data_IF_606937750593
#
_entry.id   IF_606937750593
#
_cell.length_a   1.000
_cell.length_b   1.000
_cell.length_c   1.000
_cell.angle_alpha   90.00
_cell.angle_beta   90.00
_cell.angle_gamma   90.00
#
_symmetry.space_group_name_H-M   'P 1'
#
loop_
_entity.id
_entity.type
_entity.pdbx_description
1 polymer ?
#
# COMPACT_ATOMS: atom_id res chain seq x y z
N UNK A 1 18.52 -15.71 11.85
CA UNK A 1 17.42 -15.66 10.79
C UNK A 1 18.16 -14.07 10.02
N UNK A 2 19.12 -13.68 9.11
CA UNK A 2 20.15 -13.02 8.84
C UNK A 2 19.50 -11.85 7.85
N UNK A 3 19.84 -10.34 8.07
CA UNK A 3 19.52 -9.11 6.95
C UNK A 3 19.88 -9.90 5.64
N UNK A 4 19.98 -10.87 5.09
CA UNK A 4 20.43 -11.07 3.74
C UNK A 4 19.23 -11.39 2.89
N UNK A 5 18.08 -11.01 3.55
CA UNK A 5 16.48 -11.09 2.75
C UNK A 5 16.32 -9.68 2.63
N UNK A 6 16.54 -8.75 3.52
CA UNK A 6 16.65 -7.28 3.26
C UNK A 6 17.31 -6.51 2.22
N UNK A 7 16.69 -6.11 1.45
CA UNK A 7 17.62 -5.13 0.36
C UNK A 7 16.80 -3.46 0.50
N UNK A 8 17.85 -3.01 0.57
CA UNK A 8 17.03 -1.05 0.88
C UNK A 8 16.82 -0.78 -0.55
N UNK A 9 15.61 -0.05 -0.36
CA UNK A 9 14.93 0.35 -1.30
C UNK A 9 14.15 -0.41 -2.61
N UNK A 10 14.42 -1.89 -1.86
CA UNK A 10 13.60 -3.17 -2.79
C UNK A 10 12.84 -3.48 -2.15
N UNK A 11 13.44 -4.44 -1.26
CA UNK A 11 12.69 -5.55 -0.65
C UNK A 11 12.93 -5.80 1.42
N UNK A 12 11.64 -4.98 2.02
CA UNK A 12 12.07 -4.71 3.16
C UNK A 12 11.12 -5.77 4.18
N UNK A 13 9.87 -6.53 3.40
CA UNK A 13 8.96 -7.38 4.08
C UNK A 13 9.47 -9.05 3.77
N UNK A 14 9.20 -9.76 4.30
CA UNK A 14 8.48 -11.33 4.05
C UNK A 14 7.25 -11.93 3.43
N UNK A 15 7.50 -13.22 3.48
CA UNK A 15 6.04 -13.97 2.54
C UNK A 15 4.98 -13.57 3.26
N UNK A 16 4.93 -13.61 4.95
CA UNK A 16 4.04 -13.59 5.83
C UNK A 16 3.46 -12.35 5.89
N UNK A 17 3.82 -10.71 6.05
CA UNK A 17 4.09 -9.70 5.60
C UNK A 17 3.41 -9.75 3.95
N UNK A 18 3.81 -10.11 3.03
CA UNK A 18 3.52 -9.79 1.50
C UNK A 18 2.13 -10.20 1.69
N UNK A 19 1.78 -11.50 2.39
CA UNK A 19 0.10 -12.29 2.22
C UNK A 19 -0.48 -10.95 2.85
N UNK A 20 -0.39 -10.51 4.08
CA UNK A 20 -1.47 -9.41 4.56
C UNK A 20 -1.33 -8.41 3.84
N UNK A 21 -0.54 -7.53 3.11
CA UNK A 21 -0.64 -6.38 2.03
C UNK A 21 -1.65 -7.10 0.41
N UNK A 22 -1.55 -8.41 0.55
CA UNK A 22 -2.38 -9.22 -0.62
C UNK A 22 -3.50 -8.96 0.18
N UNK A 23 -4.09 -9.48 1.53
CA UNK A 23 -5.07 -9.34 2.13
C UNK A 23 -5.98 -7.67 1.84
N UNK A 24 -5.19 -6.87 2.23
CA UNK A 24 -5.19 -5.60 2.37
C UNK A 24 -5.54 -5.05 1.11
N UNK A 25 -5.25 -5.45 -0.03
CA UNK A 25 -5.25 -5.58 -1.14
C UNK A 25 -6.85 -5.48 -2.00
N UNK A 26 -7.46 -6.85 -1.53
CA UNK A 26 -8.29 -7.95 -1.68
C UNK A 26 -9.84 -6.94 -1.27
N UNK A 27 -9.76 -6.83 0.21
CA UNK A 27 -10.76 -5.97 1.07
C UNK A 27 -11.23 -4.84 0.69
N UNK A 28 -9.59 -4.07 0.21
CA UNK A 28 -10.17 -2.30 -0.49
C UNK A 28 -10.73 -2.60 -1.63
N UNK A 29 -9.96 -3.96 -2.08
CA UNK A 29 -10.86 -3.45 -3.84
C UNK A 29 -12.64 -4.30 -3.48
N UNK A 30 -12.20 -5.06 -2.85
CA UNK A 30 -13.98 -5.49 -2.97
C UNK A 30 -14.87 -4.58 -2.20
N UNK A 31 -14.62 -3.52 -1.58
CA UNK A 31 -15.15 -2.10 -1.02
C UNK A 31 -15.21 -1.52 -2.08
N UNK A 32 -14.36 -1.01 -2.66
CA UNK A 32 -14.14 -0.38 -3.86
C UNK A 32 -14.98 -0.26 -4.91
N UNK A 33 -15.16 -1.94 -5.28
CA UNK A 33 -16.14 -2.72 -6.28
C UNK A 33 -17.91 -2.05 -5.89
N UNK A 34 -18.17 -2.64 -4.38
CA UNK A 34 -19.28 -2.21 -3.98
C UNK A 34 -19.63 -1.12 -4.05
N UNK A 35 -18.47 0.13 -3.21
CA UNK A 35 -19.13 1.07 -3.43
C UNK A 35 -19.08 1.89 -4.99
N UNK A 36 -18.57 1.48 -6.01
CA UNK A 36 -18.24 2.21 -7.25
C UNK A 36 -19.89 1.73 -7.73
N UNK A 37 -19.99 0.57 -7.69
CA UNK A 37 -21.72 0.00 -7.96
C UNK A 37 -22.41 0.87 -7.35
N UNK A 38 -22.68 1.11 -6.01
CA UNK A 38 -23.54 2.00 -5.71
C UNK A 38 -23.38 3.61 -6.15
N UNK A 39 -22.51 3.96 -6.78
CA UNK A 39 -22.15 5.17 -7.02
C UNK A 39 -23.12 5.27 -8.35
N UNK A 40 -23.33 4.40 -9.06
CA UNK A 40 -23.86 4.62 -10.65
C UNK A 40 -25.58 4.70 -10.52
N UNK A 41 -25.85 6.14 -11.14
CA UNK A 41 -27.29 6.65 -11.25
C UNK A 41 -27.34 7.42 -9.94
N UNK A 42 -26.26 7.77 -8.81
CA UNK A 42 -26.60 8.53 -7.59
C UNK A 42 -26.05 9.94 -7.75
N UNK A 43 -26.60 10.95 -7.90
CA UNK A 43 -26.11 12.02 -7.87
C UNK A 43 -25.19 12.65 -6.14
N UNK A 44 -25.41 11.79 -5.44
CA UNK A 44 -24.77 12.21 -4.45
C UNK A 44 -23.25 11.77 -4.12
N UNK A 45 -22.56 13.01 -3.83
CA UNK A 45 -21.24 13.65 -4.10
C UNK A 45 -20.86 12.91 -2.64
N UNK A 46 -21.43 12.39 -1.43
CA UNK A 46 -21.26 11.26 -0.66
C UNK A 46 -20.61 10.17 -0.73
N UNK A 47 -20.69 9.71 -1.61
CA UNK A 47 -19.82 7.92 -1.95
C UNK A 47 -18.48 8.47 -2.71
N UNK A 48 -18.10 9.57 -3.21
CA UNK A 48 -17.00 10.07 -3.52
C UNK A 48 -15.89 9.73 -2.83
N UNK A 49 -15.75 10.25 -1.06
CA UNK A 49 -14.75 9.87 -0.23
C UNK A 49 -14.59 8.71 -0.30
N UNK A 50 -16.01 7.70 0.24
CA UNK A 50 -15.31 6.16 0.61
C UNK A 50 -15.14 5.73 -0.35
N UNK A 51 -15.28 5.51 -1.65
CA UNK A 51 -14.52 4.85 -3.31
C UNK A 51 -13.43 5.61 -3.27
N UNK A 52 -13.20 7.01 -3.03
CA UNK A 52 -11.44 6.99 -3.09
C UNK A 52 -10.22 6.28 -1.75
N UNK A 53 -11.05 6.21 -0.57
CA UNK A 53 -10.23 5.88 0.47
C UNK A 53 -10.31 4.31 0.25
N UNK A 54 -11.41 3.68 -0.08
CA UNK A 54 -11.32 2.31 -0.68
C UNK A 54 -10.56 1.79 -1.65
N UNK A 55 -10.16 2.60 -2.81
CA UNK A 55 -9.17 2.33 -3.97
C UNK A 55 -8.19 2.31 -3.36
N UNK A 56 -7.59 3.70 -2.37
CA UNK A 56 -6.34 4.02 -1.80
C UNK A 56 -5.68 2.79 -0.87
N UNK A 57 -6.94 2.48 0.01
CA UNK A 57 -6.40 1.04 0.67
C UNK A 57 -5.89 -0.09 -0.50
N UNK A 58 -7.07 -0.25 -1.31
CA UNK A 58 -6.67 -1.15 -2.68
C UNK A 58 -5.63 -1.12 -2.97
N UNK A 59 -5.10 0.23 -3.42
CA UNK A 59 -3.64 0.61 -4.46
C UNK A 59 -2.38 0.62 -3.29
N UNK A 60 -2.61 0.79 -1.80
CA UNK A 60 -1.69 0.93 -1.01
C UNK A 60 -0.79 -1.05 -1.01
N UNK A 61 -2.04 -1.42 -0.74
CA UNK A 61 -1.90 -3.25 -0.70
C UNK A 61 -1.52 -4.16 -1.67
N UNK A 62 -2.28 -3.67 -3.04
CA UNK A 62 -1.35 -3.96 -4.27
C UNK A 62 -0.14 -3.88 -4.60
N UNK A 63 0.25 -2.25 -4.71
CA UNK A 63 1.50 -1.31 -4.87
C UNK A 63 2.76 -2.43 -4.03
N UNK A 64 2.30 -2.15 -2.15
CA UNK A 64 3.87 -3.15 -1.48
C UNK A 64 3.72 -4.47 -1.69
N UNK A 65 2.64 -5.18 -1.94
CA UNK A 65 2.37 -6.74 -2.23
C UNK A 65 3.51 -6.93 -3.30
N UNK A 66 3.40 -6.32 -4.61
CA UNK A 66 4.04 -6.03 -5.47
C UNK A 66 5.60 -6.28 -5.51
N UNK A 67 5.79 -4.86 -4.73
CA UNK A 67 6.82 -4.79 -4.61
C UNK A 67 8.08 -5.50 -3.75
N UNK A 68 7.13 -6.28 -2.57
CA UNK A 68 7.57 -6.86 -1.23
C UNK A 68 8.12 -5.78 -0.59
N UNK A 69 7.83 -4.80 -0.20
CA UNK A 69 7.72 -3.58 0.50
C UNK A 69 7.14 -3.15 0.67
N UNK A 70 7.33 -2.41 2.09
CA UNK A 70 5.73 -1.87 3.43
C UNK A 70 6.65 -0.41 3.13
N UNK A 71 5.80 0.48 2.94
CA UNK A 71 6.19 1.47 3.00
C UNK A 71 6.40 2.46 4.27
N UNK A 72 5.33 1.78 5.67
CA UNK A 72 5.41 2.06 6.93
C UNK A 72 7.18 1.78 7.43
N UNK A 73 7.12 0.47 7.16
CA UNK A 73 8.66 0.00 7.89
C UNK A 73 9.53 1.45 6.86
N UNK A 74 9.58 1.08 5.64
CA UNK A 74 10.77 2.49 4.86
C UNK A 74 11.14 3.46 5.69
N UNK A 75 9.69 3.82 5.92
CA UNK A 75 9.76 5.75 6.78
C UNK A 75 10.24 5.07 8.33
N UNK A 76 9.94 3.98 8.87
CA UNK A 76 10.21 4.00 10.32
C UNK A 76 11.65 3.60 10.55
N UNK A 77 12.61 3.14 9.38
CA UNK A 77 13.56 2.43 9.31
C UNK A 77 13.18 0.92 10.08
N UNK A 78 12.90 0.21 9.72
CA UNK A 78 12.45 -1.18 9.86
C UNK A 78 12.70 -2.11 8.49
N UNK A 79 11.95 -3.25 8.98
CA UNK A 79 11.95 -4.46 8.16
C UNK A 79 11.48 -5.38 9.02
N UNK A 80 10.91 -6.59 8.01
CA UNK A 80 10.34 -7.88 8.99
C UNK A 80 9.88 -8.90 7.92
N UNK A 81 10.89 -10.24 8.24
CA UNK A 81 11.41 -11.27 7.15
C UNK A 81 10.80 -12.46 8.25
N UNK A 82 10.47 -11.90 9.80
CA UNK A 82 10.04 -13.17 10.78
C UNK A 82 8.85 -12.93 11.14
N UNK A 83 8.34 -13.36 11.77
CA UNK A 83 6.97 -13.31 12.65
C UNK A 83 6.21 -11.92 11.98
N UNK A 84 4.87 -12.24 12.00
CA UNK A 84 4.55 -10.62 11.95
C UNK A 84 4.37 -9.77 13.05
N UNK A 85 5.12 -8.68 13.03
CA UNK A 85 5.41 -7.79 14.31
C UNK A 85 6.84 -7.63 14.73
N UNK A 86 7.46 -9.16 14.83
CA UNK A 86 8.98 -8.62 14.86
C UNK A 86 9.37 -8.30 13.84
N UNK A 87 9.64 -7.00 14.28
CA UNK A 87 10.61 -5.66 13.49
C UNK A 87 12.22 -5.65 13.61
N UNK A 88 13.00 -5.91 12.72
CA UNK A 88 14.10 -5.93 12.57
C UNK A 88 14.52 -3.72 12.07
N UNK A 89 15.44 -3.34 12.69
CA UNK A 89 15.68 -2.02 12.54
C UNK A 89 17.32 -2.01 11.45
N UNK A 90 17.18 -0.80 10.42
CA UNK A 90 17.89 -0.70 9.40
C UNK A 90 19.04 0.11 10.19
N UNK A 91 20.15 -0.09 10.22
CA UNK A 91 21.21 0.14 11.20
C UNK A 91 22.03 1.48 10.20
N UNK A 92 21.75 1.29 9.04
CA UNK A 92 22.86 1.96 7.99
C UNK A 92 22.08 3.42 7.42
N UNK A 93 22.46 4.61 7.53
CA UNK A 93 22.00 5.51 7.22
C UNK A 93 21.37 6.11 5.61
N UNK A 94 22.40 5.35 4.54
CA UNK A 94 22.50 4.80 3.11
C UNK A 94 21.01 4.11 3.27
N UNK A 95 20.94 3.15 3.78
CA UNK A 95 19.85 2.15 3.46
C UNK A 95 18.40 2.77 4.03
N UNK A 96 18.31 3.73 5.30
CA UNK A 96 17.47 4.51 5.59
C UNK A 96 16.61 5.22 4.65
N UNK A 97 18.01 6.26 4.29
CA UNK A 97 17.33 7.18 3.55
C UNK A 97 16.91 6.65 1.71
N UNK A 98 17.61 5.48 1.04
CA UNK A 98 16.90 4.59 0.08
C UNK A 98 15.36 3.66 0.27
N UNK A 99 15.08 3.36 1.67
CA UNK A 99 13.76 2.77 1.89
C UNK A 99 12.96 4.45 2.18
N UNK A 100 13.34 5.64 2.70
CA UNK A 100 12.20 6.41 2.34
C UNK A 100 11.95 7.15 1.16
N UNK A 101 13.04 7.02 0.54
CA UNK A 101 12.64 7.58 -1.24
C UNK A 101 11.61 6.62 -1.33
N UNK A 102 11.88 5.28 -1.42
CA UNK A 102 10.97 3.86 -2.18
C UNK A 102 9.74 4.02 -1.39
N UNK A 103 9.55 4.42 -0.43
CA UNK A 103 8.04 4.82 0.76
C UNK A 103 7.31 6.26 0.24
N UNK A 104 7.87 6.45 -0.13
CA UNK A 104 7.28 8.16 -0.51
C UNK A 104 6.98 7.82 -2.02
N UNK A 105 8.01 7.62 -2.99
CA UNK A 105 7.20 6.89 -4.26
C UNK A 105 6.36 5.93 -4.01
N UNK A 106 6.19 4.65 -3.56
CA UNK A 106 4.95 4.24 -3.10
C UNK A 106 3.85 5.06 -2.92
N UNK A 107 3.47 6.02 -1.76
CA UNK A 107 2.85 6.97 -1.66
C UNK A 107 1.81 7.42 -2.63
N UNK A 108 3.34 7.74 -3.41
CA UNK A 108 2.52 8.69 -4.69
C UNK A 108 1.90 7.92 -5.84
N UNK A 109 2.31 6.53 -6.05
CA UNK A 109 2.07 5.50 -6.85
C UNK A 109 0.72 5.52 -6.72
N UNK A 110 0.34 4.68 -4.77
CA UNK A 110 -0.77 4.44 -4.60
C UNK A 110 -1.96 5.37 -4.26
N UNK A 111 -1.77 7.38 -4.21
CA UNK A 111 -2.61 8.06 -4.51
C UNK A 111 -2.46 8.15 -6.05
N UNK A 112 -2.04 8.36 -7.04
CA UNK A 112 -2.36 8.25 -8.28
C UNK A 112 -2.97 7.46 -8.96
N UNK A 113 -3.24 5.86 -8.19
CA UNK A 113 -3.77 4.77 -8.56
C UNK A 113 -5.00 5.12 -8.16
N UNK A 114 -5.55 5.62 -6.60
CA UNK A 114 -6.53 5.62 -6.44
C UNK A 114 -7.16 7.02 -6.78
N UNK A 115 -7.02 8.02 -7.06
CA UNK A 115 -7.39 9.33 -7.89
C UNK A 115 -7.66 8.37 -9.79
N UNK A 116 -7.11 8.12 -10.11
CA UNK A 116 -7.85 7.68 -11.66
C UNK A 116 -8.22 6.33 -11.35
N UNK A 117 -8.48 5.39 -10.03
CA UNK A 117 -9.95 5.13 -10.11
C UNK A 117 -11.43 5.25 -9.53
N UNK A 118 -10.96 6.67 -9.20
CA UNK A 118 -11.81 7.74 -8.27
C UNK A 118 -12.69 8.03 -9.36
N UNK A 119 -12.07 8.88 -10.84
CA UNK A 119 -12.30 9.44 -11.77
C UNK A 119 -13.36 9.52 -12.33
N UNK A 120 -14.02 7.73 -12.68
CA UNK A 120 -15.18 7.20 -13.19
C UNK A 120 -16.40 8.46 -12.34
N UNK A 121 -16.45 8.05 -11.09
CA UNK A 121 -17.40 8.44 -10.04
C UNK A 121 -17.95 10.24 -10.14
N UNK A 122 -16.89 11.06 -10.69
CA UNK A 122 -17.08 12.70 -11.04
C UNK A 122 -18.69 12.68 -12.48
N UNK A 123 -18.02 11.28 -13.59
CA UNK A 123 -19.03 11.60 -14.73
C UNK A 123 -20.35 10.60 -14.74
N UNK A 124 -20.76 10.13 -13.55
CA UNK A 124 -21.88 9.36 -13.66
C UNK A 124 -22.97 9.49 -12.32
#
# INVERSE_FOLDING_TARGET
MSESQYQPGVCNIGGAEVARRKQVSYFGGAIYLVLLLLSFGSTSAALRLPVFISALIFAIGYIQSRKKFCLAFGLMGTFNFSELGKLSKVVSPEALAADRKVALLIIGQALALAILLTVPVFFF
#
